data_IF_710045795646
#
_entry.id   IF_710045795646
#
_cell.length_a   1.000
_cell.length_b   1.000
_cell.length_c   1.000
_cell.angle_alpha   90.00
_cell.angle_beta   90.00
_cell.angle_gamma   90.00
#
_symmetry.space_group_name_H-M   'P 1'
#
loop_
_entity.id
_entity.type
_entity.pdbx_description
1 polymer ?
#
# COMPACT_ATOMS: atom_id res chain seq x y z
N UNK A 1 12.97 -26.86 21.99
CA UNK A 1 13.97 -26.11 23.13
C UNK A 1 12.68 -25.25 23.70
N UNK A 2 12.20 -25.19 24.65
CA UNK A 2 11.40 -24.52 25.51
C UNK A 2 12.06 -23.60 26.43
N UNK A 3 11.72 -22.12 26.27
CA UNK A 3 12.27 -21.22 27.22
C UNK A 3 10.98 -20.51 28.09
N UNK A 4 11.08 -21.18 29.05
CA UNK A 4 10.31 -20.59 30.17
C UNK A 4 11.11 -19.71 30.79
N UNK A 5 11.02 -18.33 30.20
CA UNK A 5 11.29 -16.71 30.93
C UNK A 5 10.29 -16.46 32.43
N UNK A 6 10.55 -16.39 33.09
CA UNK A 6 10.67 -16.49 34.83
C UNK A 6 10.31 -14.73 34.63
N UNK A 7 8.44 -14.33 34.92
CA UNK A 7 7.78 -13.57 34.59
C UNK A 7 8.16 -12.03 35.21
N UNK A 8 8.83 -12.28 36.53
CA UNK A 8 9.45 -11.14 37.64
C UNK A 8 10.30 -10.36 36.76
N UNK A 9 11.48 -10.36 35.76
CA UNK A 9 12.05 -9.50 34.90
C UNK A 9 11.37 -8.77 33.59
N UNK A 10 10.43 -9.05 33.16
CA UNK A 10 9.36 -8.58 32.14
C UNK A 10 9.97 -6.72 32.49
N UNK A 11 9.59 -5.95 33.43
CA UNK A 11 9.91 -4.55 33.27
C UNK A 11 10.88 -3.41 33.82
N UNK A 12 12.30 -4.50 33.36
CA UNK A 12 13.81 -3.39 33.63
C UNK A 12 14.19 -2.67 32.06
N UNK A 13 13.46 -3.15 31.28
CA UNK A 13 13.86 -2.91 29.84
C UNK A 13 15.30 -3.21 29.23
N UNK A 14 16.21 -3.96 30.28
CA UNK A 14 17.60 -4.55 30.28
C UNK A 14 17.68 -5.81 29.70
N UNK A 15 16.77 -5.93 28.98
CA UNK A 15 16.71 -7.38 27.61
C UNK A 15 17.39 -6.71 25.99
N UNK A 16 17.16 -5.48 26.19
CA UNK A 16 17.68 -4.60 24.78
C UNK A 16 19.49 -4.21 24.58
N UNK A 17 20.52 -4.54 25.54
CA UNK A 17 21.45 -4.52 24.96
C UNK A 17 22.01 -5.67 24.04
N UNK A 18 22.65 -5.24 23.08
CA UNK A 18 23.06 -5.93 21.48
C UNK A 18 23.48 -6.96 22.05
N UNK A 19 24.11 -7.78 23.21
CA UNK A 19 24.80 -8.64 23.62
C UNK A 19 24.02 -9.95 23.38
N UNK A 20 22.84 -9.84 23.51
CA UNK A 20 21.76 -11.17 23.19
C UNK A 20 21.56 -11.16 21.57
N UNK A 21 21.41 -10.36 20.61
CA UNK A 21 21.66 -10.64 19.02
C UNK A 21 23.07 -10.79 18.57
N UNK A 22 24.23 -9.79 18.73
CA UNK A 22 25.35 -10.29 18.30
C UNK A 22 25.03 -9.03 17.11
N UNK A 23 25.83 -9.49 15.86
CA UNK A 23 26.11 -8.82 14.89
C UNK A 23 25.02 -9.20 13.93
N UNK A 24 23.94 -10.32 14.22
CA UNK A 24 22.92 -10.88 13.29
C UNK A 24 21.51 -10.62 13.55
N UNK A 25 21.28 -10.79 12.22
CA UNK A 25 19.22 -10.47 12.00
C UNK A 25 18.38 -11.40 12.67
N UNK A 26 17.56 -11.50 13.17
CA UNK A 26 16.48 -12.19 13.41
C UNK A 26 15.53 -12.95 12.55
N UNK A 27 15.74 -12.71 10.70
CA UNK A 27 15.42 -12.66 9.74
C UNK A 27 15.98 -14.03 9.19
N UNK A 28 17.28 -14.65 9.57
CA UNK A 28 18.09 -15.96 9.27
C UNK A 28 18.07 -15.76 7.71
N UNK A 29 18.10 -14.85 6.98
CA UNK A 29 18.38 -14.94 5.37
C UNK A 29 16.71 -15.19 4.70
N UNK A 30 15.71 -14.98 5.30
CA UNK A 30 14.83 -15.76 4.90
C UNK A 30 14.10 -14.88 4.09
N UNK A 31 13.79 -14.88 2.40
CA UNK A 31 13.26 -14.27 1.22
C UNK A 31 11.82 -13.36 1.65
N UNK A 32 11.87 -12.64 1.38
CA UNK A 32 10.35 -11.98 1.18
C UNK A 32 9.15 -12.51 0.72
N UNK A 33 8.29 -12.71 0.85
CA UNK A 33 6.85 -13.25 -0.38
C UNK A 33 5.96 -11.99 -0.78
N UNK A 34 5.28 -12.82 -1.44
CA UNK A 34 4.58 -11.69 -2.21
C UNK A 34 3.51 -12.68 -2.73
N UNK A 35 2.17 -12.81 -2.44
CA UNK A 35 1.30 -13.66 -2.42
C UNK A 35 0.34 -12.57 -3.36
N UNK A 36 0.28 -13.52 -4.95
CA UNK A 36 -1.31 -13.16 -5.79
C UNK A 36 -2.00 -13.84 -5.34
N UNK A 37 -3.50 -13.18 -5.07
CA UNK A 37 -4.76 -13.77 -5.48
C UNK A 37 -4.48 -14.34 -6.58
N UNK A 38 -5.23 -15.74 -6.78
CA UNK A 38 -5.90 -16.07 -7.83
C UNK A 38 -7.02 -16.29 -8.05
N UNK A 39 -7.94 -15.65 -6.87
CA UNK A 39 -9.76 -15.62 -6.89
C UNK A 39 -10.00 -16.82 -5.97
N UNK A 40 -10.94 -17.53 -6.44
CA UNK A 40 -11.54 -18.30 -5.87
C UNK A 40 -11.31 -19.96 -6.34
N UNK A 41 -11.17 -20.93 -5.89
CA UNK A 41 -11.38 -22.40 -6.07
C UNK A 41 -13.04 -23.05 -6.02
N UNK A 42 -12.34 -24.60 -6.63
CA UNK A 42 -14.14 -24.98 -6.70
C UNK A 42 -15.09 -24.90 -5.69
N UNK A 43 -14.50 -24.79 -4.49
CA UNK A 43 -15.08 -24.79 -2.97
C UNK A 43 -14.87 -23.19 -2.20
N UNK A 44 -14.77 -22.47 -3.76
CA UNK A 44 -15.15 -21.07 -2.87
C UNK A 44 -14.13 -20.77 -2.29
N UNK A 45 -13.15 -21.08 -2.22
CA UNK A 45 -12.02 -20.75 -0.89
C UNK A 45 -10.59 -20.08 -1.58
N UNK A 46 -10.05 -18.69 -0.99
CA UNK A 46 -9.23 -17.78 -2.03
C UNK A 46 -8.16 -18.34 -2.17
N UNK A 47 -7.24 -18.39 -3.05
CA UNK A 47 -5.96 -19.00 -3.60
C UNK A 47 -5.25 -18.35 -3.80
N UNK A 48 -3.93 -18.45 -3.13
CA UNK A 48 -2.71 -17.60 -3.06
C UNK A 48 -1.39 -18.26 -3.49
N UNK A 49 -0.64 -17.72 -4.48
CA UNK A 49 0.80 -18.16 -4.99
C UNK A 49 1.57 -17.25 -4.23
N UNK A 50 2.75 -17.48 -4.23
CA UNK A 50 4.20 -16.76 -4.01
C UNK A 50 4.74 -16.41 -4.96
N UNK A 51 4.80 -15.32 -5.44
CA UNK A 51 5.08 -15.05 -6.73
C UNK A 51 6.57 -14.11 -6.87
N UNK A 52 7.18 -14.48 -5.41
CA UNK A 52 8.08 -12.87 -4.62
C UNK A 52 9.27 -13.42 -6.17
N UNK A 53 10.08 -14.69 -5.90
CA UNK A 53 10.98 -15.25 -7.11
C UNK A 53 10.75 -14.56 -8.25
N UNK A 54 9.39 -14.43 -9.26
CA UNK A 54 9.54 -14.34 -10.40
C UNK A 54 9.25 -12.80 -10.67
N UNK A 55 8.87 -12.25 -9.46
CA UNK A 55 8.73 -10.66 -9.70
C UNK A 55 10.02 -9.78 -9.42
N UNK A 56 10.79 -10.36 -8.62
CA UNK A 56 12.48 -9.95 -7.97
C UNK A 56 11.94 -9.64 -6.73
N UNK A 57 11.03 -9.89 -6.12
CA UNK A 57 10.80 -9.01 -4.97
C UNK A 57 10.84 -9.65 -3.36
N UNK A 58 11.85 -11.09 -3.74
CA UNK A 58 12.32 -12.30 -2.89
C UNK A 58 13.58 -11.68 -2.41
N UNK A 59 13.85 -10.25 -2.25
CA UNK A 59 15.13 -9.88 -1.62
C UNK A 59 14.29 -10.59 0.28
N UNK A 60 16.21 -10.91 0.61
CA UNK A 60 16.91 -11.38 1.82
C UNK A 60 16.96 -10.75 2.41
N UNK A 61 17.24 -9.33 2.47
CA UNK A 61 17.47 -7.82 3.51
C UNK A 61 16.73 -8.39 4.57
N UNK A 62 17.00 -7.59 5.96
CA UNK A 62 15.47 -7.24 6.72
C UNK A 62 14.77 -6.42 7.15
N UNK A 63 13.68 -6.63 5.52
CA UNK A 63 12.95 -5.98 5.71
C UNK A 63 11.57 -5.90 7.01
N UNK A 64 11.48 -4.63 7.26
CA UNK A 64 10.47 -3.95 8.16
C UNK A 64 9.59 -3.69 7.94
N UNK A 65 9.66 -2.10 6.96
CA UNK A 65 8.86 -1.91 6.57
C UNK A 65 8.19 -1.61 5.15
N UNK A 66 6.66 -1.35 5.20
CA UNK A 66 6.05 -1.97 3.68
C UNK A 66 5.38 -0.66 3.55
N UNK A 67 5.71 0.31 2.14
CA UNK A 67 4.69 1.42 2.14
C UNK A 67 4.26 1.13 0.56
N UNK A 68 2.87 1.42 0.55
CA UNK A 68 2.30 1.01 -0.92
C UNK A 68 1.70 2.87 -1.46
N UNK A 69 2.19 2.95 -2.78
CA UNK A 69 1.72 4.24 -3.19
C UNK A 69 1.80 4.15 -4.84
N UNK A 70 1.34 4.68 -5.64
CA UNK A 70 1.67 4.97 -6.71
C UNK A 70 2.69 6.03 -7.34
N UNK A 71 4.08 6.01 -7.35
CA UNK A 71 4.90 7.15 -7.03
C UNK A 71 5.33 7.91 -8.18
N UNK A 72 4.53 7.08 -9.29
CA UNK A 72 5.01 7.96 -10.78
C UNK A 72 3.25 8.65 -11.40
N UNK A 73 2.06 8.22 -10.63
CA UNK A 73 1.09 8.21 -10.61
C UNK A 73 0.69 7.61 -12.35
N UNK A 74 1.01 7.01 -12.77
CA UNK A 74 0.29 6.11 -13.70
C UNK A 74 -0.95 4.72 -13.59
N UNK A 75 -1.22 4.96 -12.14
CA UNK A 75 -2.36 4.01 -11.56
C UNK A 75 -2.45 2.79 -11.63
N UNK A 76 -0.58 2.35 -11.61
CA UNK A 76 -0.23 1.33 -10.54
C UNK A 76 0.35 1.25 -9.08
N UNK A 77 -0.09 0.39 -8.85
CA UNK A 77 0.43 0.44 -7.56
C UNK A 77 2.21 0.28 -7.31
N UNK A 78 2.86 0.51 -6.41
CA UNK A 78 4.48 0.36 -6.51
C UNK A 78 4.61 0.16 -4.84
N UNK A 79 5.46 -0.50 -4.49
CA UNK A 79 5.56 -1.08 -3.02
C UNK A 79 7.24 -0.38 -2.71
N UNK A 80 7.61 0.05 -1.63
CA UNK A 80 8.59 0.91 -1.20
C UNK A 80 8.88 0.09 0.32
N UNK A 81 9.70 -0.75 0.25
CA UNK A 81 10.72 -1.42 1.50
C UNK A 81 11.56 -0.67 2.22
N UNK A 82 11.27 -0.95 3.96
CA UNK A 82 12.24 -0.10 4.09
C UNK A 82 12.92 -1.16 4.87
N UNK A 83 14.44 -1.56 5.14
CA UNK A 83 15.39 -2.43 5.35
C UNK A 83 15.76 -1.71 7.01
N UNK A 84 16.03 -3.05 7.61
CA UNK A 84 16.30 -2.53 9.19
C UNK A 84 18.01 -2.71 8.92
N UNK A 85 19.05 -1.82 9.17
CA UNK A 85 20.69 -1.99 9.15
C UNK A 85 20.66 -3.39 10.12
N UNK A 86 20.18 -3.72 11.25
CA UNK A 86 20.94 -4.61 11.60
C UNK A 86 22.29 -4.17 12.11
N UNK A 87 23.38 -5.12 11.90
CA UNK A 87 24.91 -4.56 12.46
C UNK A 87 24.88 -3.30 11.49
N UNK A 88 25.73 -2.95 12.27
CA UNK A 88 27.36 -1.84 11.42
C UNK A 88 27.66 -2.33 10.05
N UNK A 89 28.39 -3.41 9.82
CA UNK A 89 28.72 -3.92 8.96
C UNK A 89 27.78 -4.10 7.84
N UNK A 90 26.60 -4.53 8.40
CA UNK A 90 25.22 -4.03 6.95
C UNK A 90 24.97 -2.79 7.09
N UNK A 91 25.79 -1.70 7.33
CA UNK A 91 24.68 -0.16 6.99
C UNK A 91 25.14 0.23 5.71
N UNK A 92 26.29 -0.32 4.81
CA UNK A 92 26.05 -0.16 3.68
C UNK A 92 24.66 -0.72 2.63
N UNK A 93 24.36 -1.31 3.59
CA UNK A 93 22.77 -2.27 3.08
C UNK A 93 21.12 -1.68 3.26
N UNK A 94 21.68 -0.98 3.49
CA UNK A 94 20.22 0.56 4.57
C UNK A 94 19.54 1.27 3.49
N UNK A 95 19.28 0.96 2.14
CA UNK A 95 18.58 1.90 0.69
C UNK A 95 17.14 1.25 1.15
N UNK A 96 15.93 2.11 1.19
CA UNK A 96 14.75 1.11 0.96
C UNK A 96 15.06 1.22 -0.61
N UNK A 97 14.06 0.26 -0.51
CA UNK A 97 14.29 -0.74 -2.15
C UNK A 97 12.26 -0.28 -2.45
N UNK A 98 12.60 0.65 -3.58
CA UNK A 98 11.66 0.75 -4.34
C UNK A 98 11.47 -0.09 -5.15
N UNK A 99 9.95 -0.77 -5.68
CA UNK A 99 9.78 -1.77 -6.22
C UNK A 99 8.52 -1.53 -7.32
N UNK A 100 8.74 -1.03 -8.07
CA UNK A 100 7.94 -0.19 -9.14
C UNK A 100 7.32 -1.33 -10.16
N UNK A 101 5.94 -1.08 -10.04
CA UNK A 101 5.04 -2.04 -10.49
C UNK A 101 5.00 -1.49 -12.33
N UNK A 102 6.12 -2.20 -13.24
CA UNK A 102 5.67 -2.04 -15.04
C UNK A 102 5.25 -3.23 -15.22
N UNK A 103 4.65 -4.20 -15.20
CA UNK A 103 3.96 -5.29 -15.47
C UNK A 103 3.03 -4.86 -16.61
N UNK A 104 2.59 -3.45 -16.35
CA UNK A 104 1.81 -2.44 -17.67
C UNK A 104 0.42 -3.19 -17.61
N UNK A 105 0.00 -2.42 -17.29
CA UNK A 105 -2.13 -2.94 -17.61
C UNK A 105 -2.33 -1.47 -18.56
N UNK A 106 -3.69 -2.04 -19.10
CA UNK A 106 -4.32 -1.24 -20.11
C UNK A 106 -5.52 -1.03 -19.13
N UNK A 107 -5.61 -1.31 -17.73
CA UNK A 107 -6.74 -1.44 -17.20
C UNK A 107 -7.43 -0.05 -16.68
N UNK A 108 -7.55 0.14 -16.56
CA UNK A 108 -9.21 1.58 -16.00
C UNK A 108 -9.09 1.63 -14.24
N UNK A 109 -8.45 2.67 -13.87
CA UNK A 109 -8.19 2.74 -12.69
C UNK A 109 -9.16 4.43 -12.11
N UNK A 110 -9.26 4.57 -10.41
CA UNK A 110 -9.70 5.69 -10.28
C UNK A 110 -9.06 5.75 -8.73
N UNK A 111 -8.40 7.22 -8.64
CA UNK A 111 -7.40 7.28 -7.57
C UNK A 111 -8.31 8.54 -6.73
N UNK A 112 -7.85 8.49 -5.63
CA UNK A 112 -9.06 9.87 -4.45
C UNK A 112 -8.45 10.27 -3.18
N UNK A 113 -7.73 11.20 -3.70
CA UNK A 113 -7.61 12.02 -2.23
C UNK A 113 -9.13 12.32 -1.24
N UNK A 114 -8.98 12.75 -0.17
CA UNK A 114 -9.66 13.65 0.36
C UNK A 114 -9.15 14.67 1.27
N UNK A 115 -9.71 15.92 1.42
CA UNK A 115 -9.66 16.99 1.99
C UNK A 115 -10.82 17.83 3.28
N UNK A 116 -10.36 16.95 4.37
CA UNK A 116 -11.23 17.50 5.70
C UNK A 116 -11.43 18.94 5.62
N UNK A 117 -12.64 19.20 6.06
CA UNK A 117 -13.08 20.64 6.29
C UNK A 117 -13.69 20.55 7.80
N UNK A 118 -14.37 19.96 8.53
CA UNK A 118 -14.83 19.58 9.17
C UNK A 118 -14.26 18.95 10.29
N UNK A 119 -14.23 17.44 9.66
CA UNK A 119 -13.33 16.48 9.72
C UNK A 119 -11.80 16.42 9.80
N UNK A 120 -11.14 15.97 10.32
CA UNK A 120 -9.80 15.79 10.25
C UNK A 120 -9.02 16.28 8.82
N UNK A 121 -8.32 17.19 8.28
CA UNK A 121 -7.18 17.78 6.99
C UNK A 121 -7.24 16.78 6.13
N UNK A 122 -6.68 15.14 6.84
CA UNK A 122 -6.09 14.43 5.98
C UNK A 122 -7.36 13.58 5.63
N UNK A 123 -8.52 13.27 6.05
CA UNK A 123 -9.98 12.72 6.07
C UNK A 123 -9.83 10.83 6.75
N UNK A 124 -9.05 11.13 7.91
CA UNK A 124 -8.64 9.94 7.96
C UNK A 124 -9.98 9.51 8.88
N UNK A 125 -10.33 7.96 8.80
CA UNK A 125 -11.47 7.38 9.44
C UNK A 125 -12.86 7.65 7.79
N UNK A 126 -12.80 8.30 6.74
CA UNK A 126 -13.60 8.48 6.08
C UNK A 126 -13.91 7.78 5.07
N UNK A 127 -14.77 6.92 4.61
CA UNK A 127 -15.18 5.99 4.15
C UNK A 127 -15.39 6.75 2.63
N UNK A 128 -15.13 5.75 1.06
CA UNK A 128 -15.21 6.03 -0.11
C UNK A 128 -15.84 4.73 -0.70
N UNK A 129 -16.79 4.95 -1.14
CA UNK A 129 -17.17 3.82 -1.85
C UNK A 129 -17.92 4.38 -3.57
N UNK A 130 -17.56 3.37 -4.14
CA UNK A 130 -17.41 3.59 -5.28
C UNK A 130 -18.66 2.66 -5.77
N UNK A 131 -19.33 2.64 -6.94
CA UNK A 131 -20.34 2.20 -7.82
C UNK A 131 -20.31 1.75 -9.24
N UNK A 132 -19.44 0.77 -9.72
CA UNK A 132 -20.07 0.41 -11.58
C UNK A 132 -20.92 -0.46 -11.89
N UNK A 133 -20.67 -0.77 -13.06
CA UNK A 133 -21.38 -1.55 -13.60
C UNK A 133 -20.77 -3.01 -13.23
N UNK A 134 -19.18 -3.34 -12.58
CA UNK A 134 -18.99 -4.34 -12.27
C UNK A 134 -19.28 -4.84 -10.76
N UNK A 135 -19.36 -4.21 -9.98
CA UNK A 135 -20.22 -3.89 -8.69
C UNK A 135 -19.76 -2.91 -8.10
N UNK A 136 -19.95 -2.94 -6.42
CA UNK A 136 -19.47 -1.77 -5.32
C UNK A 136 -18.07 -2.17 -5.08
N UNK A 137 -17.16 -1.28 -4.66
CA UNK A 137 -15.88 -1.47 -4.01
C UNK A 137 -15.87 -0.30 -2.58
N UNK A 138 -15.49 -0.58 -1.69
CA UNK A 138 -15.52 0.46 -0.47
C UNK A 138 -14.15 0.63 0.20
N UNK A 139 -13.22 1.62 -0.04
CA UNK A 139 -12.16 2.06 1.14
C UNK A 139 -12.20 2.80 1.70
N UNK A 140 -11.11 2.83 2.64
CA UNK A 140 -11.15 4.05 4.14
C UNK A 140 -9.88 4.86 4.16
N UNK A 141 -9.78 5.64 4.67
CA UNK A 141 -8.35 6.61 4.77
C UNK A 141 -8.31 6.37 6.24
N UNK A 142 -7.06 5.66 5.91
CA UNK A 142 -5.98 5.02 7.34
C UNK A 142 -4.37 5.92 7.27
N UNK A 143 -4.59 6.11 8.87
CA UNK A 143 -3.56 6.07 9.13
C UNK A 143 -2.76 5.09 9.85
N UNK A 144 -1.61 4.92 9.58
CA UNK A 144 -0.76 3.48 9.92
C UNK A 144 -0.44 2.78 8.38
N UNK A 145 0.25 1.60 8.14
CA UNK A 145 0.08 0.86 7.47
C UNK A 145 0.89 -0.31 8.37
N UNK A 146 1.97 -0.68 7.43
CA UNK A 146 3.13 -1.85 8.44
C UNK A 146 3.77 -1.42 9.20
N UNK A 147 4.70 -1.94 10.42
CA UNK A 147 5.93 -1.19 10.96
C UNK A 147 6.88 -0.60 10.69
N UNK A 148 6.71 0.36 11.18
CA UNK A 148 7.54 2.10 10.84
C UNK A 148 7.46 2.14 9.60
N UNK A 149 6.60 2.29 9.15
CA UNK A 149 5.60 2.81 7.95
C UNK A 149 4.52 2.94 7.43
N UNK A 150 4.75 4.27 6.83
CA UNK A 150 2.61 4.46 6.50
C UNK A 150 2.36 4.61 4.78
N UNK A 151 1.35 3.87 4.96
CA UNK A 151 0.82 3.66 3.05
C UNK A 151 0.36 4.81 2.74
N UNK A 152 0.50 5.08 1.24
CA UNK A 152 -0.57 6.59 0.67
C UNK A 152 -2.00 6.77 1.33
N UNK A 153 -2.38 7.46 1.40
CA UNK A 153 -3.65 8.21 1.96
C UNK A 153 -4.84 8.07 0.73
N UNK A 154 -4.06 8.00 -0.48
CA UNK A 154 -4.99 7.85 -1.11
C UNK A 154 -5.49 6.22 -1.68
N UNK A 155 -6.75 6.79 -1.88
CA UNK A 155 -7.56 5.62 -2.17
C UNK A 155 -7.59 4.92 -3.63
N UNK A 156 -7.75 3.85 -4.16
CA UNK A 156 -7.31 3.30 -5.48
C UNK A 156 -8.01 2.67 -5.30
N UNK A 157 -8.75 2.57 -7.02
CA UNK A 157 -9.81 1.70 -6.92
C UNK A 157 -9.53 0.67 -8.58
N UNK A 158 -9.52 -0.13 -8.46
CA UNK A 158 -9.54 -0.97 -9.65
C UNK A 158 -10.79 -1.23 -10.74
N UNK A 159 -11.14 -0.33 -11.80
CA UNK A 159 -12.09 -0.45 -12.51
C UNK A 159 -12.35 -1.63 -13.68
N UNK A 160 -10.78 -2.10 -14.01
CA UNK A 160 -10.78 -3.04 -14.96
C UNK A 160 -11.24 -1.93 -16.23
N UNK A 161 -12.49 -2.98 -16.84
CA UNK A 161 -12.73 -1.90 -18.33
C UNK A 161 -13.85 -1.20 -18.17
N UNK A 162 -14.21 -0.54 -16.90
CA UNK A 162 -15.46 0.07 -16.72
C UNK A 162 -14.37 1.66 -16.77
N UNK A 163 -15.23 2.52 -17.87
CA UNK A 163 -14.75 3.64 -18.44
C UNK A 163 -15.16 4.70 -17.47
N UNK A 164 -16.15 4.28 -16.34
CA UNK A 164 -16.49 5.61 -15.59
C UNK A 164 -17.05 5.19 -14.62
N UNK A 165 -17.52 5.62 -13.31
CA UNK A 165 -17.83 4.95 -12.04
C UNK A 165 -18.95 6.36 -11.89
N UNK A 166 -20.33 4.87 -11.62
CA UNK A 166 -21.70 5.88 -11.81
C UNK A 166 -22.04 6.41 -10.92
N UNK A 167 -21.38 6.04 -9.63
CA UNK A 167 -21.36 6.85 -8.23
C UNK A 167 -20.39 6.36 -7.63
N UNK A 168 -20.16 7.93 -6.36
CA UNK A 168 -19.08 8.09 -5.24
C UNK A 168 -19.91 8.39 -4.54
N UNK A 169 -19.51 7.83 -3.36
CA UNK A 169 -20.27 8.11 -1.95
C UNK A 169 -18.97 8.65 -1.05
N UNK A 170 -18.98 9.91 -0.34
CA UNK A 170 -17.99 10.19 0.59
C UNK A 170 -18.71 9.90 1.98
N UNK A 171 -18.38 9.44 2.94
CA UNK A 171 -18.76 9.18 4.30
C UNK A 171 -17.77 9.47 5.55
N UNK A 172 -18.21 11.25 5.65
CA UNK A 172 -16.72 11.38 6.24
C UNK A 172 -17.11 11.32 7.99
N UNK A 173 -15.93 11.48 8.76
CA UNK A 173 -15.69 11.71 10.54
C UNK A 173 -16.83 12.19 10.95
N UNK A 174 -17.36 13.66 10.16
CA UNK A 174 -17.85 14.33 10.98
C UNK A 174 -19.52 14.05 11.05
N UNK A 175 -19.89 12.92 10.27
CA UNK A 175 -20.85 12.59 10.09
C UNK A 175 -21.35 13.07 8.68
N UNK A 176 -21.38 13.60 7.81
CA UNK A 176 -21.66 14.18 6.54
C UNK A 176 -21.17 13.28 5.41
N UNK A 177 -22.21 13.69 4.45
CA UNK A 177 -21.81 12.68 3.75
C UNK A 177 -21.84 13.77 1.92
N UNK A 178 -21.02 13.21 1.38
CA UNK A 178 -20.81 13.79 -0.14
C UNK A 178 -20.99 12.84 -1.26
N UNK A 179 -21.84 13.17 -2.34
CA UNK A 179 -22.02 12.39 -3.42
C UNK A 179 -21.60 13.00 -4.82
N UNK A 180 -20.97 11.83 -5.85
CA UNK A 180 -20.58 12.26 -7.09
C UNK A 180 -21.57 11.72 -8.23
N UNK A 181 -21.30 12.13 -9.40
CA UNK A 181 -22.18 10.57 -10.18
C UNK A 181 -21.21 10.88 -11.56
N UNK A 182 -20.89 10.29 -12.28
CA UNK A 182 -20.41 9.63 -13.88
C UNK A 182 -19.07 10.14 -13.55
N UNK A 183 -17.97 9.99 -12.55
CA UNK A 183 -16.93 9.69 -13.08
C UNK A 183 -15.64 9.32 -13.44
N UNK A 184 -15.18 9.68 -14.59
CA UNK A 184 -14.64 9.26 -15.58
C UNK A 184 -13.18 8.47 -14.70
N UNK A 185 -12.94 7.27 -15.08
CA UNK A 185 -11.55 6.61 -15.02
C UNK A 185 -10.74 7.09 -15.91
N UNK A 186 -9.33 6.49 -15.44
CA UNK A 186 -8.01 7.11 -15.13
C UNK A 186 -7.77 8.40 -14.90
N UNK A 187 -7.89 8.88 -13.44
CA UNK A 187 -7.76 10.10 -12.82
C UNK A 187 -7.60 10.14 -11.46
N UNK A 188 -6.65 10.95 -10.80
CA UNK A 188 -6.83 11.34 -9.71
C UNK A 188 -7.53 12.58 -9.46
N UNK A 189 -8.65 12.39 -8.57
CA UNK A 189 -9.29 13.37 -8.14
C UNK A 189 -8.83 13.61 -6.91
N UNK A 190 -9.38 14.74 -6.14
CA UNK A 190 -9.33 15.35 -5.01
C UNK A 190 -10.84 15.62 -4.61
N UNK A 191 -11.60 15.32 -3.26
CA UNK A 191 -13.06 15.37 -2.93
C UNK A 191 -12.43 16.34 -1.44
N UNK A 192 -13.05 17.80 -1.35
CA UNK A 192 -13.09 18.53 -0.55
C UNK A 192 -14.48 17.99 0.62
N UNK A 193 -14.59 18.09 1.36
CA UNK A 193 -15.51 17.85 2.78
C UNK A 193 -16.36 18.96 2.21
N UNK A 194 -17.99 18.38 2.34
CA UNK A 194 -19.06 19.22 1.69
C UNK A 194 -18.50 20.32 0.16
N UNK A 195 -18.04 20.10 -0.29
CA UNK A 195 -17.32 20.84 -1.18
C UNK A 195 -16.99 20.00 -2.99
N UNK A 196 -16.38 20.61 -3.25
CA UNK A 196 -16.60 19.88 -5.05
C UNK A 196 -15.67 18.92 -5.61
N UNK A 197 -15.56 18.24 -6.19
CA UNK A 197 -14.83 17.28 -7.07
C UNK A 197 -13.58 18.30 -7.87
N UNK A 198 -12.22 18.08 -7.92
CA UNK A 198 -11.06 18.66 -8.55
C UNK A 198 -10.10 17.58 -8.81
N UNK A 199 -9.90 17.13 -10.39
CA UNK A 199 -9.27 16.54 -11.03
C UNK A 199 -7.62 17.06 -11.64
N UNK A 200 -6.64 16.41 -11.07
CA UNK A 200 -5.54 16.41 -11.56
C UNK A 200 -4.92 16.11 -12.59
N UNK A 201 -3.72 16.60 -13.18
CA UNK A 201 -3.66 16.25 -14.68
C UNK A 201 -2.19 15.63 -14.34
N UNK A 202 -1.90 14.28 -14.89
CA UNK A 202 -1.25 13.55 -14.50
C UNK A 202 -0.10 13.45 -15.59
N UNK A 203 1.59 12.85 -14.93
CA UNK A 203 2.56 13.08 -16.17
C UNK A 203 2.71 11.67 -17.19
N UNK A 204 2.58 12.27 -18.15
CA UNK A 204 2.81 10.91 -19.00
C UNK A 204 3.90 10.29 -19.22
N UNK A 205 3.91 9.27 -18.46
CA UNK A 205 4.88 7.83 -17.73
C UNK A 205 4.74 6.76 -18.82
N UNK A 206 6.12 7.05 -20.14
CA UNK A 206 6.58 5.88 -20.52
C UNK A 206 7.41 4.95 -20.05
N UNK A 207 7.17 4.02 -19.82
CA UNK A 207 7.56 2.63 -19.45
C UNK A 207 8.21 2.03 -20.16
N UNK A 208 7.85 2.10 -21.27
CA UNK A 208 8.75 0.92 -21.92
C UNK A 208 10.38 1.99 -22.53
N UNK A 209 10.28 2.58 -22.95
CA UNK A 209 11.83 3.33 -22.49
C UNK A 209 12.62 3.58 -21.38
N UNK A 210 12.28 2.88 -20.11
CA UNK A 210 13.09 2.83 -19.21
C UNK A 210 13.00 1.21 -18.73
N UNK A 211 13.03 0.58 -19.92
CA UNK A 211 13.46 -0.77 -19.81
C UNK A 211 14.59 -1.44 -20.30
N UNK A 212 14.68 -0.55 -21.39
CA UNK A 212 16.27 -0.20 -22.31
C UNK A 212 17.55 0.35 -21.45
N UNK A 213 17.22 0.31 -20.38
CA UNK A 213 18.62 1.32 -19.68
C UNK A 213 19.05 0.40 -18.38
N UNK A 214 19.67 -0.84 -18.66
CA UNK A 214 20.06 -2.40 -17.90
C UNK A 214 21.22 -2.37 -18.85
#
# INVERSE_FOLDING_TARGET
MSAVAHINQYKTGLFYTDEFRGDNSWNGYEHNVLFRNEGLDENGLPQFSNVAMALGTDDIKDSRGVATADFDNDGDMDIVVSTNPGDLKRAARVTPTLLRNNIGTSRNWLAIELQGVESNRDGIGAEVAIETAEGRQISHVTAGGAYASQQSMRLYFGLNEAIMVNKLTVSWPSGKTDQFEDISAKQLARITEGGGIEYFTLPSVDKQSMLSAR
#
